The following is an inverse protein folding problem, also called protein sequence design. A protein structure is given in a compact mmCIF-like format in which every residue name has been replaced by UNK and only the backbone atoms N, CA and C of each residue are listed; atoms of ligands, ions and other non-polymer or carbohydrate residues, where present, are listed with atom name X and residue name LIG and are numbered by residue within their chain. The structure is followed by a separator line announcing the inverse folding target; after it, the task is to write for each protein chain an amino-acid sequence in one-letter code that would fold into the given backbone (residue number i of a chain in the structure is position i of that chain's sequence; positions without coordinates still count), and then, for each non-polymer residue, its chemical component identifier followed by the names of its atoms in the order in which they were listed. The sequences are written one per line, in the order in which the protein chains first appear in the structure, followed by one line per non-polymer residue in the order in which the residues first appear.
data_IF_497367735333
#
_entry.id   IF_497367735333
#
_cell.length_a   1.000
_cell.length_b   1.000
_cell.length_c   1.000
_cell.angle_alpha   90.00
_cell.angle_beta   90.00
_cell.angle_gamma   90.00
#
_symmetry.space_group_name_H-M   'P 1'
#
loop_
_entity.id
_entity.type
_entity.pdbx_description
1 polymer ?
#
# COMPACT_ATOMS: atom_id res chain seq x y z
N UNK A 1 20.80 -6.40 6.03
CA UNK A 1 20.65 -5.30 5.45
C UNK A 1 19.01 -5.51 5.45
N UNK A 2 18.48 -4.16 6.19
CA UNK A 2 17.01 -3.93 5.89
C UNK A 2 16.77 -3.30 4.88
N UNK A 3 15.74 -3.72 3.90
CA UNK A 3 15.23 -3.10 2.57
C UNK A 3 14.18 -1.87 3.30
N UNK A 4 14.35 -0.31 3.01
CA UNK A 4 13.45 0.15 3.20
C UNK A 4 12.96 0.54 1.77
N UNK A 5 11.40 1.25 2.39
CA UNK A 5 10.70 1.66 1.41
C UNK A 5 10.17 3.10 1.85
N UNK A 6 9.93 3.56 0.64
CA UNK A 6 9.69 5.31 0.33
C UNK A 6 7.76 5.11 0.93
N UNK A 7 7.24 5.90 1.59
CA UNK A 7 5.79 5.92 1.79
C UNK A 7 5.22 5.90 0.68
N UNK A 8 3.77 5.78 0.48
CA UNK A 8 3.02 4.80 -0.27
C UNK A 8 2.03 5.94 -0.35
N UNK A 9 0.96 6.40 -1.25
CA UNK A 9 0.03 7.06 -1.34
C UNK A 9 -1.53 6.44 -0.67
N UNK A 10 -1.69 5.97 -0.43
CA UNK A 10 -3.12 5.17 0.46
C UNK A 10 -4.41 6.11 -0.04
N UNK A 11 -5.29 5.82 -1.11
CA UNK A 11 -6.56 6.29 -1.63
C UNK A 11 -7.67 5.77 -0.98
N UNK A 12 -8.75 6.12 -0.31
CA UNK A 12 -9.72 5.20 -0.03
C UNK A 12 -10.76 5.72 -1.13
N UNK A 13 -11.08 4.63 -2.07
CA UNK A 13 -12.01 5.25 -3.00
C UNK A 13 -13.58 5.09 -2.99
N UNK A 14 -13.82 5.19 -1.42
CA UNK A 14 -15.04 5.36 -1.50
C UNK A 14 -15.55 7.38 -1.22
N UNK A 15 -14.23 7.90 -0.81
CA UNK A 15 -14.77 9.38 -0.52
C UNK A 15 -13.39 10.11 -1.45
N UNK A 16 -12.62 9.55 -1.73
CA UNK A 16 -11.14 10.21 -2.47
C UNK A 16 -10.24 10.64 -1.90
N UNK A 17 -10.12 10.30 -0.33
CA UNK A 17 -9.21 10.62 0.30
C UNK A 17 -7.48 10.01 -0.06
N UNK A 18 -6.95 11.00 0.21
CA UNK A 18 -5.30 9.72 0.10
C UNK A 18 -4.59 10.53 1.07
N UNK A 19 -3.67 9.47 1.42
CA UNK A 19 -3.03 9.71 2.71
C UNK A 19 -1.54 8.76 2.57
N UNK A 20 -0.54 9.26 3.09
CA UNK A 20 0.65 8.82 2.92
C UNK A 20 0.88 7.56 4.12
N UNK A 21 1.45 6.43 3.57
CA UNK A 21 1.18 5.31 4.96
C UNK A 21 2.57 4.54 4.61
N UNK A 22 3.57 4.00 5.43
CA UNK A 22 4.81 3.32 5.71
C UNK A 22 4.70 1.97 5.33
N UNK A 23 5.51 1.62 4.93
CA UNK A 23 5.67 -0.17 3.98
C UNK A 23 6.22 -0.47 5.05
N UNK A 24 5.27 -1.67 5.54
CA UNK A 24 6.05 -2.42 6.20
C UNK A 24 6.23 -4.17 6.24
N UNK A 25 6.13 -4.39 5.19
CA UNK A 25 6.40 -5.74 4.28
C UNK A 25 6.11 -5.60 2.65
N UNK A 26 6.63 -5.61 2.04
CA UNK A 26 6.16 -5.78 0.51
C UNK A 26 6.84 -7.43 -0.20
N UNK A 27 5.89 -7.78 -0.96
CA UNK A 27 6.70 -8.71 -1.45
C UNK A 27 5.67 -9.10 -2.93
N UNK A 28 6.88 -8.21 -3.78
CA UNK A 28 6.25 -8.03 -4.95
C UNK A 28 5.36 -9.46 -5.71
N UNK A 29 4.39 -8.62 -6.49
CA UNK A 29 3.26 -9.46 -6.86
C UNK A 29 2.46 -11.09 -6.35
N UNK A 30 2.92 -10.34 -4.72
CA UNK A 30 2.10 -10.94 -3.59
C UNK A 30 1.46 -10.02 -2.44
N UNK A 31 2.16 -9.61 -1.87
CA UNK A 31 1.27 -8.62 -0.57
C UNK A 31 2.26 -7.31 -0.25
N UNK A 32 1.46 -6.41 -0.16
CA UNK A 32 2.01 -5.18 0.19
C UNK A 32 1.39 -5.35 1.17
N UNK A 33 2.16 -4.78 2.73
CA UNK A 33 1.61 -4.33 4.00
C UNK A 33 1.71 -3.17 4.36
N UNK A 34 1.24 -1.99 4.42
CA UNK A 34 1.40 -0.88 4.75
C UNK A 34 0.39 -0.47 6.63
N UNK A 35 1.30 0.49 7.23
CA UNK A 35 0.59 1.39 8.48
C UNK A 35 0.08 2.47 8.06
N UNK A 36 -1.50 2.54 7.94
CA UNK A 36 -1.82 3.89 8.00
C UNK A 36 -2.88 4.46 9.30
N UNK A 37 -2.27 5.55 9.84
CA UNK A 37 -3.02 5.75 11.55
C UNK A 37 -3.06 4.97 11.98
N UNK A 38 -1.77 4.34 12.59
CA UNK A 38 -1.90 3.01 13.34
C UNK A 38 -2.54 1.75 12.89
N UNK A 39 -3.15 1.73 11.95
CA UNK A 39 -3.85 0.42 11.34
C UNK A 39 -3.17 -0.04 10.67
N UNK A 40 -3.03 -0.91 10.36
CA UNK A 40 -2.33 -2.22 9.56
C UNK A 40 -3.26 -2.79 8.43
N UNK A 41 -2.82 -2.29 6.55
CA UNK A 41 -3.56 -2.58 5.69
C UNK A 41 -2.95 -3.60 5.12
N UNK A 42 -3.04 -4.43 4.70
CA UNK A 42 -2.75 -5.63 3.92
C UNK A 42 -3.10 -5.44 1.99
N UNK A 43 -2.10 -5.28 1.09
CA UNK A 43 -3.23 -5.17 -0.09
C UNK A 43 -2.47 -6.02 -1.06
N UNK A 44 -3.29 -6.63 -1.76
CA UNK A 44 -3.14 -7.75 -2.98
C UNK A 44 -2.76 -6.78 -4.47
N UNK A 45 -2.43 -7.63 -5.24
CA UNK A 45 -2.45 -7.11 -6.59
C UNK A 45 -3.10 -6.20 -6.99
N UNK A 46 -4.21 -5.75 -7.70
CA UNK A 46 -5.35 -4.98 -8.10
C UNK A 46 -4.82 -4.62 -9.89
N UNK A 47 -5.63 -4.99 -10.80
CA UNK A 47 -5.53 -4.46 -11.76
C UNK A 47 -4.42 -5.12 -13.55
N UNK A 48 -3.86 -4.98 -13.92
CA UNK A 48 -3.70 -5.64 -15.12
C UNK A 48 -2.20 -5.22 -15.67
N UNK A 49 -1.90 -3.27 -14.37
CA UNK A 49 -0.70 -2.86 -14.76
C UNK A 49 0.33 -3.67 -13.73
N UNK A 50 0.02 -4.06 -12.75
CA UNK A 50 0.96 -4.70 -11.47
C UNK A 50 1.62 -3.73 -10.94
N UNK A 51 1.46 -2.32 -10.86
CA UNK A 51 1.46 -1.45 -10.34
C UNK A 51 0.29 -0.60 -9.21
N UNK A 52 -0.76 -1.64 -9.45
CA UNK A 52 -2.05 -1.01 -8.65
C UNK A 52 -2.33 -2.36 -7.51
N UNK A 53 -2.48 -1.26 -5.98
CA UNK A 53 -2.56 -2.56 -5.18
C UNK A 53 -4.04 -2.50 -3.78
N UNK A 54 -4.87 -3.17 -4.24
CA UNK A 54 -6.26 -3.01 -3.41
C UNK A 54 -6.38 -3.80 -2.60
N UNK A 55 -7.22 -3.23 -1.41
CA UNK A 55 -7.08 -3.85 -0.24
C UNK A 55 -8.66 -3.26 0.24
N UNK A 56 -9.02 -4.35 1.07
CA UNK A 56 -10.76 -4.17 2.09
C UNK A 56 -10.16 -3.78 3.12
N UNK A 57 -10.74 -2.97 3.53
CA UNK A 57 -10.58 -3.33 5.43
C UNK A 57 -12.21 -1.77 6.12
N UNK A 58 -12.71 -2.41 7.07
CA UNK A 58 -13.65 -1.39 7.65
C UNK A 58 -14.98 -1.22 6.95
N UNK A 59 -14.59 -1.97 6.34
CA UNK A 59 -16.27 -2.02 4.87
C UNK A 59 -16.17 -0.87 4.12
N UNK A 60 -14.15 -0.62 3.73
CA UNK A 60 -13.94 0.51 2.83
C UNK A 60 -13.27 -0.28 2.03
N UNK A 61 -12.61 -0.03 0.32
CA UNK A 61 -11.83 -0.31 -0.18
C UNK A 61 -10.69 1.19 -0.03
N UNK A 62 -9.19 0.40 -0.43
CA UNK A 62 -8.08 1.44 -0.52
C UNK A 62 -7.60 0.75 -1.85
N UNK A 63 -6.82 1.56 -2.47
CA UNK A 63 -5.75 1.40 -3.11
C UNK A 63 -4.13 2.31 -3.10
N UNK A 64 -3.26 1.73 -3.93
CA UNK A 64 -1.97 2.18 -3.86
C UNK A 64 -1.17 1.36 -4.80
N UNK A 65 0.06 2.31 -5.14
CA UNK A 65 0.68 1.92 -5.92
C UNK A 65 1.87 1.26 -5.34
N UNK A 66 2.87 0.42 -6.40
CA UNK A 66 4.04 -0.50 -5.57
C UNK A 66 5.14 1.23 -5.00
N UNK A 67 5.50 0.25 -4.04
CA UNK A 67 6.83 1.24 -3.06
C UNK A 67 7.56 1.28 -4.19
N UNK A 68 8.29 2.90 -3.61
CA UNK A 68 9.98 2.77 -4.52
C UNK A 68 10.72 2.37 -2.90
N UNK A 69 12.07 1.44 -3.63
CA UNK A 69 12.79 1.08 -2.56
C UNK A 69 13.75 2.31 -2.67
N UNK A 70 14.25 2.45 -1.04
CA UNK A 70 14.79 3.42 -0.86
C UNK A 70 16.44 2.95 -0.59
N UNK A 71 17.29 3.33 -1.01
CA UNK A 71 18.86 2.42 -0.97
C UNK A 71 19.30 3.15 0.73
N UNK A 72 19.46 3.00 1.61
CA UNK A 72 20.05 3.54 2.76
C UNK A 72 20.89 3.30 3.05
#
# INVERSE_FOLDING_TARGET
MSIQYDKVPVKCTDNGIVNEAEVEYFKPRDTLTVWLANQKLTFKPGGLSGNTWVANAYGLEFTTVTPKQIEG
#
